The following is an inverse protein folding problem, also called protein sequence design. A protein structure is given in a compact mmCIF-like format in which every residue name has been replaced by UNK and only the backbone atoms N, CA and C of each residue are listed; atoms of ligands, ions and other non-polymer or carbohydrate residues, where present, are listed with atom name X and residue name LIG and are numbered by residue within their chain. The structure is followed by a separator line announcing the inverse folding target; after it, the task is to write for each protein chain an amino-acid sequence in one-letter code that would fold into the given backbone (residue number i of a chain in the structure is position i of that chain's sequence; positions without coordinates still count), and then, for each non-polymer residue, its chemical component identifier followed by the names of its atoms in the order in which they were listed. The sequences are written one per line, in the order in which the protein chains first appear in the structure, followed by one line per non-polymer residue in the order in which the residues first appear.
data_IF_156947276538
#
_entry.id   IF_156947276538
#
_cell.length_a   1.000
_cell.length_b   1.000
_cell.length_c   1.000
_cell.angle_alpha   90.00
_cell.angle_beta   90.00
_cell.angle_gamma   90.00
#
_symmetry.space_group_name_H-M   'P 1'
#
loop_
_entity.id
_entity.type
_entity.pdbx_description
1 polymer ?
#
# COMPACT_ATOMS: atom_id res chain seq x y z
N UNK A 1 14.13 -9.21 -7.15
CA UNK A 1 14.64 -8.12 -6.35
C UNK A 1 15.85 -7.29 -6.03
N UNK A 2 16.81 -8.24 -6.51
CA UNK A 2 18.24 -7.92 -6.08
C UNK A 2 18.52 -6.66 -6.77
N UNK A 3 18.61 -6.44 -8.23
CA UNK A 3 18.75 -5.40 -8.74
C UNK A 3 18.16 -3.91 -8.54
N UNK A 4 16.64 -4.23 -7.91
CA UNK A 4 15.93 -2.86 -7.48
C UNK A 4 16.80 -2.50 -5.97
N UNK A 5 17.08 -3.29 -5.53
CA UNK A 5 17.78 -3.21 -4.35
C UNK A 5 19.17 -2.18 -4.93
N UNK A 6 20.15 -2.96 -5.62
CA UNK A 6 21.14 -2.80 -6.20
C UNK A 6 21.03 -0.88 -6.51
N UNK A 7 20.23 -1.10 -7.49
CA UNK A 7 19.68 0.35 -8.19
C UNK A 7 18.81 1.49 -7.24
N UNK A 8 18.46 0.81 -5.75
CA UNK A 8 18.01 1.94 -4.77
C UNK A 8 16.17 2.09 -5.27
N UNK A 9 16.35 0.90 -6.14
CA UNK A 9 14.36 1.34 -6.95
C UNK A 9 13.30 0.74 -6.17
N UNK A 10 12.21 1.68 -5.92
CA UNK A 10 11.09 1.59 -4.92
C UNK A 10 10.44 0.29 -5.37
N UNK A 11 10.19 -0.99 -4.73
CA UNK A 11 9.19 -2.01 -5.05
C UNK A 11 7.90 -1.66 -3.83
N UNK A 12 6.86 -2.13 -4.63
CA UNK A 12 5.24 -2.73 -4.17
C UNK A 12 5.66 -4.46 -4.25
N UNK A 13 5.31 -5.08 -3.58
CA UNK A 13 4.99 -6.46 -3.51
C UNK A 13 3.79 -6.60 -3.48
N UNK A 14 2.70 -7.26 -4.16
CA UNK A 14 1.52 -7.79 -4.15
C UNK A 14 1.38 -9.40 -4.57
N UNK A 15 0.20 -10.44 -3.86
CA UNK A 15 -0.49 -11.54 -4.30
C UNK A 15 0.90 -12.01 -4.70
N UNK A 16 0.75 -13.04 -5.45
CA UNK A 16 2.18 -14.30 -5.06
C UNK A 16 3.58 -14.02 -4.95
N UNK A 17 3.71 -12.50 -5.51
CA UNK A 17 4.88 -11.58 -4.98
C UNK A 17 5.26 -11.60 -3.14
N UNK A 18 3.72 -11.52 -2.35
CA UNK A 18 4.18 -11.93 -1.06
C UNK A 18 4.57 -13.30 -0.62
N UNK A 19 3.80 -14.51 -1.46
CA UNK A 19 4.11 -15.73 -0.90
C UNK A 19 5.13 -16.01 -1.12
N UNK A 20 6.73 -15.33 -2.41
CA UNK A 20 8.01 -15.44 -2.41
C UNK A 20 8.59 -14.73 -1.05
N UNK A 21 8.26 -13.52 -0.79
CA UNK A 21 8.40 -12.96 0.14
C UNK A 21 8.52 -13.78 1.67
N UNK A 22 7.25 -14.58 1.75
CA UNK A 22 7.20 -14.98 3.06
C UNK A 22 7.45 -16.72 3.15
N UNK A 23 7.88 -16.72 2.06
CA UNK A 23 9.53 -18.16 1.77
C UNK A 23 10.78 -17.85 1.50
N UNK A 24 11.11 -16.53 1.88
CA UNK A 24 12.31 -16.03 1.79
C UNK A 24 12.58 -14.31 2.29
N UNK A 25 12.67 -14.25 3.73
CA UNK A 25 12.22 -12.57 4.05
C UNK A 25 13.41 -11.79 3.72
N UNK A 26 14.42 -12.62 3.56
CA UNK A 26 16.31 -12.29 3.12
C UNK A 26 15.82 -11.13 1.77
N UNK A 27 14.81 -11.75 1.00
CA UNK A 27 14.47 -10.99 -0.15
C UNK A 27 14.09 -9.25 0.05
N UNK A 28 13.68 -9.05 0.85
CA UNK A 28 12.95 -7.31 1.27
C UNK A 28 14.30 -7.04 2.64
N UNK A 29 14.22 -7.97 3.56
CA UNK A 29 14.71 -7.97 4.70
C UNK A 29 16.02 -6.58 4.58
N UNK A 30 16.01 -5.55 5.77
CA UNK A 30 16.49 -4.01 5.55
C UNK A 30 16.57 -3.36 4.35
N UNK A 31 15.59 -3.57 3.25
CA UNK A 31 14.99 -3.21 2.27
C UNK A 31 14.13 -1.79 2.59
N UNK A 32 14.42 -0.48 2.83
CA UNK A 32 13.41 0.88 3.27
C UNK A 32 12.62 1.11 2.12
N UNK A 33 13.12 0.95 1.20
CA UNK A 33 11.95 1.40 -0.22
C UNK A 33 11.46 -0.03 -0.46
N UNK A 34 10.56 -1.13 0.21
CA UNK A 34 9.61 -2.23 -0.05
C UNK A 34 8.69 -1.66 0.59
N UNK A 35 7.58 -2.24 -0.04
CA UNK A 35 6.07 -1.93 0.21
C UNK A 35 5.84 -3.37 0.13
N UNK A 36 5.13 -3.46 1.18
CA UNK A 36 3.84 -5.01 0.83
C UNK A 36 2.63 -4.83 1.08
N UNK A 37 1.58 -5.33 0.04
CA UNK A 37 0.35 -5.75 0.21
C UNK A 37 -0.79 -6.09 0.65
N UNK A 38 -0.14 -6.67 1.63
CA UNK A 38 -0.69 -8.22 2.30
C UNK A 38 -2.26 -8.16 2.13
N UNK A 39 -3.14 -8.90 2.17
CA UNK A 39 -4.83 -9.04 2.62
C UNK A 39 -4.39 -9.83 4.20
N UNK A 40 -5.83 -9.60 4.77
CA UNK A 40 -5.77 -10.10 5.92
C UNK A 40 -5.28 -11.51 6.36
N UNK A 41 -5.18 -12.45 5.32
CA UNK A 41 -4.56 -13.97 5.38
C UNK A 41 -2.98 -13.79 4.85
N UNK A 42 -2.93 -13.25 3.98
CA UNK A 42 -1.21 -12.95 3.82
C UNK A 42 -0.59 -12.26 4.95
N UNK A 43 -0.97 -11.04 5.86
CA UNK A 43 -0.81 -10.65 6.56
C UNK A 43 -0.62 -11.46 7.91
N UNK A 44 -1.31 -11.98 8.45
CA UNK A 44 -1.41 -13.29 8.94
C UNK A 44 0.29 -14.63 8.90
N UNK A 45 0.13 -14.82 7.53
CA UNK A 45 1.03 -15.99 7.10
C UNK A 45 2.79 -15.20 7.66
N UNK A 46 2.62 -13.83 7.08
CA UNK A 46 3.97 -13.15 7.07
C UNK A 46 4.54 -12.87 8.25
N UNK A 47 3.33 -12.44 8.86
CA UNK A 47 3.85 -12.38 10.33
C UNK A 47 4.55 -13.25 11.43
N UNK A 48 3.66 -14.79 11.36
CA UNK A 48 3.79 -15.77 11.92
C UNK A 48 4.70 -16.30 11.80
N UNK A 49 5.50 -16.01 10.36
CA UNK A 49 6.75 -16.75 10.25
C UNK A 49 8.10 -15.48 10.10
N UNK A 50 7.74 -14.20 10.12
CA UNK A 50 8.89 -13.24 10.99
C UNK A 50 8.89 -13.49 12.24
N UNK A 51 7.91 -13.53 12.73
CA UNK A 51 7.72 -13.44 14.43
C UNK A 51 8.02 -14.81 15.15
N UNK A 52 7.78 -15.99 14.99
CA UNK A 52 7.27 -16.98 15.36
C UNK A 52 6.39 -16.73 16.80
N UNK A 53 5.35 -16.38 16.28
CA UNK A 53 4.35 -16.35 17.75
C UNK A 53 2.99 -15.83 16.83
N UNK A 54 1.89 -16.13 17.86
CA UNK A 54 0.91 -16.14 17.39
C UNK A 54 0.18 -14.74 17.53
N UNK A 55 -0.36 -14.07 16.30
CA UNK A 55 -0.66 -13.00 15.72
C UNK A 55 -2.14 -12.78 16.61
N UNK A 56 -2.24 -12.06 17.84
CA UNK A 56 -3.24 -11.47 18.73
C UNK A 56 -4.04 -10.61 17.66
N UNK A 57 -5.07 -11.06 17.53
CA UNK A 57 -6.07 -10.73 16.91
C UNK A 57 -6.95 -8.98 16.87
N UNK A 58 -6.04 -7.96 16.85
CA UNK A 58 -6.39 -6.56 16.98
C UNK A 58 -6.41 -5.87 15.61
N UNK A 59 -7.97 -5.64 15.07
CA UNK A 59 -8.38 -5.06 14.18
C UNK A 59 -7.54 -4.57 13.59
N UNK A 60 -7.20 -4.96 12.01
CA UNK A 60 -6.87 -4.97 10.77
C UNK A 60 -7.93 -4.95 9.81
N UNK A 61 -8.03 -3.72 9.42
CA UNK A 61 -8.51 -2.66 8.33
C UNK A 61 -7.32 -2.98 7.28
N UNK A 62 -8.36 -2.67 5.76
CA UNK A 62 -7.68 -2.68 4.12
C UNK A 62 -6.29 -2.14 4.05
N UNK A 63 -5.90 -2.03 3.23
CA UNK A 63 -4.48 -1.43 3.00
C UNK A 63 -3.40 -1.18 4.42
N UNK A 64 -3.08 -2.20 5.21
CA UNK A 64 -2.04 -2.75 5.69
C UNK A 64 -0.94 -2.98 4.76
N UNK A 65 0.14 -1.97 4.24
CA UNK A 65 1.26 -2.22 3.56
C UNK A 65 2.54 -2.46 4.72
N UNK A 66 3.20 -3.71 4.76
CA UNK A 66 4.05 -3.43 6.21
C UNK A 66 5.68 -3.32 5.10
N UNK A 67 6.49 -2.56 6.23
CA UNK A 67 7.99 -2.23 6.08
C UNK A 67 8.33 -3.05 6.71
N UNK A 68 9.48 -4.12 6.80
CA UNK A 68 10.01 -5.09 7.59
C UNK A 68 11.29 -4.64 8.14
N UNK A 69 11.30 -3.78 8.76
CA UNK A 69 13.22 -3.30 9.43
C UNK A 69 12.47 -3.11 10.77
N UNK A 70 12.71 -4.11 11.82
CA UNK A 70 12.69 -3.90 13.16
C UNK A 70 11.27 -3.23 14.01
N UNK A 71 10.11 -2.65 13.39
CA UNK A 71 9.27 -2.26 13.53
C UNK A 71 8.26 -2.44 13.15
N UNK A 72 7.12 -3.10 12.43
CA UNK A 72 6.09 -3.10 11.40
C UNK A 72 5.31 -1.76 12.13
N UNK A 73 5.83 -1.21 10.90
CA UNK A 73 4.55 0.19 10.72
C UNK A 73 3.00 -0.37 10.11
N UNK A 74 2.68 -1.00 10.41
CA UNK A 74 1.43 -1.63 9.95
C UNK A 74 0.47 0.02 10.53
N UNK A 75 0.63 1.32 9.00
CA UNK A 75 -0.09 2.33 9.14
C UNK A 75 -1.81 2.00 8.69
N UNK A 76 -2.87 1.98 9.45
CA UNK A 76 -3.86 2.00 8.82
C UNK A 76 -4.85 3.26 8.75
N UNK A 77 -5.17 3.30 7.23
CA UNK A 77 -5.55 4.18 7.06
C UNK A 77 -7.09 4.32 7.42
N UNK A 78 -7.44 4.98 7.91
CA UNK A 78 -8.71 5.42 9.01
C UNK A 78 -10.19 5.90 7.96
N UNK A 79 -9.75 6.06 6.38
CA UNK A 79 -10.49 6.62 5.58
C UNK A 79 -11.74 5.37 5.12
N UNK A 80 -13.20 5.48 5.27
CA UNK A 80 -13.62 4.63 4.93
C UNK A 80 -14.47 4.36 3.35
N UNK A 81 -13.93 3.22 3.25
CA UNK A 81 -14.07 2.67 1.53
C UNK A 81 -15.38 1.98 1.50
N UNK A 82 -14.94 0.62 0.42
CA UNK A 82 -16.63 0.24 0.30
C UNK A 82 -16.69 -1.21 0.86
N UNK A 83 -17.86 -2.07 1.53
CA UNK A 83 -17.98 -2.78 1.98
C UNK A 83 -17.99 -3.93 1.15
N UNK A 84 -18.08 -3.48 -0.71
CA UNK A 84 -17.90 -4.96 -1.43
C UNK A 84 -16.48 -5.32 -1.79
N UNK A 85 -16.40 -6.46 -1.90
CA UNK A 85 -14.92 -7.29 -1.88
C UNK A 85 -15.17 -7.32 -3.40
N UNK A 86 -14.72 -6.62 -4.74
CA UNK A 86 -14.78 -7.34 -5.91
C UNK A 86 -12.89 -7.65 -6.05
N UNK A 87 -12.59 -8.57 -7.10
CA UNK A 87 -11.62 -9.30 -7.48
C UNK A 87 -10.58 -8.15 -8.14
N UNK A 88 -9.60 -8.14 -8.15
CA UNK A 88 -8.73 -7.02 -8.82
C UNK A 88 -8.75 -5.59 -7.97
N UNK A 89 -9.38 -5.47 -7.05
CA UNK A 89 -9.12 -4.19 -5.86
C UNK A 89 -7.48 -4.01 -5.36
N UNK A 90 -6.68 -5.25 -5.24
CA UNK A 90 -5.46 -5.08 -5.04
C UNK A 90 -4.61 -4.82 -5.55
N UNK A 91 -5.08 -4.75 -7.39
CA UNK A 91 -4.06 -4.60 -8.43
C UNK A 91 -4.03 -2.52 -8.55
N UNK A 92 -5.05 -1.96 -7.90
CA UNK A 92 -5.48 -0.99 -7.93
C UNK A 92 -4.05 -0.43 -6.91
N UNK A 93 -4.46 -0.79 -5.73
CA UNK A 93 -3.60 -0.21 -4.75
C UNK A 93 -2.18 -0.62 -5.17
N UNK A 94 -1.81 -1.55 -5.01
CA UNK A 94 -0.57 -1.53 -5.37
C UNK A 94 -0.38 -0.76 -6.87
N UNK A 95 -0.82 -0.11 -7.97
CA UNK A 95 -0.39 0.03 -9.15
C UNK A 95 -0.65 1.52 -8.33
N UNK A 96 -1.45 1.97 -7.64
CA UNK A 96 -1.73 3.82 -6.53
C UNK A 96 -0.38 3.79 -5.90
N UNK A 97 -0.18 3.09 -5.51
CA UNK A 97 1.05 3.15 -4.14
C UNK A 97 2.02 2.98 -4.57
N UNK A 98 2.17 2.42 -5.90
CA UNK A 98 3.55 2.48 -6.94
C UNK A 98 3.85 3.93 -7.16
N UNK A 99 2.64 4.07 -7.90
CA UNK A 99 2.89 5.93 -9.20
C UNK A 99 3.24 6.76 -7.50
N UNK A 100 2.24 6.87 -6.40
CA UNK A 100 2.50 7.87 -5.09
C UNK A 100 3.65 8.10 -4.65
N UNK A 101 4.87 6.66 -4.48
CA UNK A 101 5.77 7.04 -3.82
C UNK A 101 6.75 7.07 -4.56
N UNK A 102 6.37 6.58 -6.43
CA UNK A 102 7.25 7.28 -7.19
C UNK A 102 7.51 8.94 -7.49
N UNK A 103 6.40 9.61 -7.41
CA UNK A 103 6.15 11.07 -7.22
C UNK A 103 6.44 11.56 -6.13
N UNK A 104 6.21 11.02 -5.12
CA UNK A 104 6.59 11.01 -3.33
C UNK A 104 8.04 11.54 -3.27
N UNK A 105 8.50 10.45 -3.93
CA UNK A 105 10.44 10.43 -4.24
C UNK A 105 11.06 11.02 -4.81
N UNK A 106 10.50 11.57 -6.33
CA UNK A 106 11.15 12.21 -6.97
C UNK A 106 10.68 14.05 -6.31
N UNK A 107 9.95 14.57 -5.74
CA UNK A 107 9.37 15.68 -5.29
C UNK A 107 10.68 15.72 -3.93
N UNK A 108 10.75 14.84 -3.18
CA UNK A 108 11.43 15.07 -2.07
C UNK A 108 13.33 15.35 -2.80
N UNK A 109 13.39 14.50 -3.42
CA UNK A 109 14.69 14.68 -4.00
C UNK A 109 15.04 16.01 -5.20
N UNK A 110 14.17 15.97 -5.29
CA UNK A 110 14.17 17.78 -5.87
C UNK A 110 13.97 18.65 -5.18
N UNK A 111 13.37 18.74 -3.88
CA UNK A 111 12.97 20.09 -2.93
C UNK A 111 14.42 19.45 -1.79
N UNK A 112 15.44 18.68 -1.88
CA UNK A 112 16.52 18.39 -1.30
C UNK A 112 17.42 19.68 -1.11
N UNK A 113 17.29 20.72 -1.96
CA UNK A 113 17.80 22.26 -1.32
C UNK A 113 17.36 23.24 -0.51
N UNK A 114 16.00 23.13 0.35
CA UNK A 114 15.38 24.08 1.04
C UNK A 114 14.73 22.93 2.12
N UNK A 115 14.98 23.13 3.53
CA UNK A 115 14.15 22.89 4.50
C UNK A 115 14.22 21.98 5.59
N UNK A 116 14.22 21.74 6.59
CA UNK A 116 14.08 21.73 7.95
C UNK A 116 12.76 21.21 8.45
N UNK A 117 12.12 20.81 7.40
CA UNK A 117 10.72 20.22 7.77
C UNK A 117 10.85 18.40 8.27
N UNK A 118 10.00 18.21 9.31
CA UNK A 118 10.07 16.81 9.51
C UNK A 118 10.03 15.77 8.61
N UNK A 119 10.75 15.36 7.79
CA UNK A 119 10.14 14.75 6.55
C UNK A 119 9.43 13.29 6.39
N UNK A 120 8.54 13.24 6.66
CA UNK A 120 7.25 11.99 6.08
C UNK A 120 8.32 11.62 5.12
N UNK A 121 8.38 10.54 5.48
CA UNK A 121 8.92 9.00 4.27
C UNK A 121 7.93 9.03 3.17
N UNK A 122 8.37 9.46 1.91
CA UNK A 122 7.74 8.76 0.40
C UNK A 122 7.31 7.75 0.63
N UNK A 123 7.82 6.71 1.31
CA UNK A 123 7.02 5.18 1.44
C UNK A 123 5.72 5.61 2.30
N UNK A 124 5.43 6.59 3.42
CA UNK A 124 3.98 6.81 4.03
C UNK A 124 3.36 7.53 3.49
N UNK A 125 3.95 8.73 2.39
CA UNK A 125 2.95 9.44 1.71
C UNK A 125 2.55 8.65 0.70
N UNK A 126 3.17 7.24 -0.02
CA UNK A 126 2.66 6.57 -1.43
C UNK A 126 1.88 5.59 -1.24
N UNK A 127 2.19 5.49 0.38
CA UNK A 127 0.86 4.38 0.73
C UNK A 127 -0.39 4.81 1.28
N UNK A 128 -0.38 6.12 2.11
CA UNK A 128 -1.56 6.82 2.81
C UNK A 128 -2.25 7.50 1.41
N UNK A 129 -1.34 8.03 0.40
CA UNK A 129 -2.21 8.37 -0.80
C UNK A 129 -2.87 7.14 -2.04
N UNK A 130 -2.54 6.42 -2.24
CA UNK A 130 -2.72 5.19 -2.92
C UNK A 130 -3.74 3.82 -1.74
N UNK A 131 -3.62 4.08 -0.81
CA UNK A 131 -4.99 3.63 -0.10
C UNK A 131 -5.67 4.11 0.00
N UNK A 132 -5.83 5.35 0.12
CA UNK A 132 -6.55 6.30 0.25
C UNK A 132 -7.82 6.89 -1.19
N UNK A 133 -7.19 6.94 -1.68
CA UNK A 133 -7.44 7.30 -2.96
C UNK A 133 -8.45 5.91 -3.31
N UNK A 134 -8.05 4.60 -3.20
CA UNK A 134 -8.41 3.42 -3.74
C UNK A 134 -9.85 3.11 -2.94
N UNK A 135 -10.17 3.59 -1.22
CA UNK A 135 -10.93 3.59 -0.41
C UNK A 135 -12.12 4.44 -0.80
N UNK A 136 -11.92 5.55 -1.35
CA UNK A 136 -12.79 6.80 -1.46
C UNK A 136 -13.05 6.35 -3.29
N UNK A 137 -12.36 6.22 -4.08
CA UNK A 137 -12.70 5.71 -5.19
C UNK A 137 -13.78 4.29 -5.55
N UNK A 138 -13.81 3.04 -4.45
CA UNK A 138 -14.26 2.43 -4.07
C UNK A 138 -15.71 2.64 -3.20
N UNK A 139 -15.85 3.88 -2.42
CA UNK A 139 -16.84 4.06 -1.78
C UNK A 139 -17.81 4.50 -2.82
N UNK A 140 -17.64 5.42 -4.00
CA UNK A 140 -18.37 6.55 -4.56
C UNK A 140 -18.67 5.50 -5.69
N UNK A 141 -18.01 4.49 -6.36
CA UNK A 141 -18.71 3.03 -7.38
C UNK A 141 -19.84 2.21 -6.52
N UNK A 142 -19.91 2.06 -5.20
CA UNK A 142 -20.57 0.88 -4.06
C UNK A 142 -21.57 2.22 -4.29
N UNK A 143 -21.52 3.60 -4.01
CA UNK A 143 -22.69 4.38 -4.16
C UNK A 143 -23.60 4.40 -4.99
N UNK A 144 -23.50 3.92 -6.21
CA UNK A 144 -23.53 3.96 -7.62
C UNK A 144 -24.11 2.24 -7.74
N UNK A 145 -23.31 1.28 -7.69
CA UNK A 145 -23.34 0.08 -8.34
C UNK A 145 -23.58 -1.19 -6.78
N UNK A 146 -23.71 -0.36 -5.78
CA UNK A 146 -24.25 -1.34 -4.42
C UNK A 146 -23.39 -2.79 -4.53
N UNK A 147 -24.31 -4.31 -4.62
CA UNK A 147 -23.72 -5.22 -4.91
C UNK A 147 -23.17 -5.74 -6.26
N UNK A 148 -23.38 -4.94 -6.92
CA UNK A 148 -22.89 -4.85 -8.47
C UNK A 148 -21.92 -4.57 -8.89
N UNK A 149 -21.16 -3.87 -7.38
CA UNK A 149 -19.75 -3.14 -7.96
C UNK A 149 -18.90 -3.88 -8.33
N UNK A 150 -17.87 -3.68 -9.39
CA UNK A 150 -16.50 -4.68 -10.14
C UNK A 150 -15.79 -3.95 -9.80
N UNK A 151 -14.54 -3.82 -10.08
CA UNK A 151 -13.48 -3.15 -10.06
C UNK A 151 -13.13 -2.41 -11.33
N UNK A 152 -13.93 -2.63 -12.60
CA UNK A 152 -14.02 -1.41 -13.66
C UNK A 152 -14.55 -0.68 -13.30
N UNK A 153 -16.09 -0.51 -12.30
CA UNK A 153 -16.58 0.85 -11.50
C UNK A 153 -15.65 1.40 -10.73
N UNK A 154 -14.95 0.82 -10.21
CA UNK A 154 -13.99 1.70 -9.63
C UNK A 154 -12.70 2.25 -10.17
N UNK A 155 -12.77 1.87 -11.28
CA UNK A 155 -11.33 2.73 -11.85
C UNK A 155 -11.83 3.61 -12.48
N UNK A 156 -13.56 3.53 -13.09
CA UNK A 156 -14.36 4.74 -13.65
C UNK A 156 -14.26 6.14 -12.74
N UNK A 157 -13.76 5.53 -11.59
CA UNK A 157 -13.91 6.90 -10.46
C UNK A 157 -12.76 7.45 -9.85
N UNK A 158 -11.53 6.75 -10.18
CA UNK A 158 -9.99 7.31 -9.82
C UNK A 158 -9.55 8.50 -10.32
N UNK A 159 -10.01 8.99 -11.39
CA UNK A 159 -9.79 9.94 -12.28
C UNK A 159 -10.85 11.37 -11.03
N UNK A 160 -12.02 11.07 -10.99
CA UNK A 160 -12.62 11.72 -10.06
C UNK A 160 -11.97 12.16 -8.74
N UNK A 161 -11.70 10.93 -7.66
CA UNK A 161 -11.68 10.81 -6.78
C UNK A 161 -9.45 11.28 -6.73
N UNK A 162 -9.12 11.48 -7.22
CA UNK A 162 -7.36 11.93 -7.40
C UNK A 162 -7.73 13.36 -7.87
N UNK A 163 -8.56 13.89 -8.71
CA UNK A 163 -9.00 16.06 -8.42
C UNK A 163 -9.34 15.93 -7.19
N UNK A 164 -10.51 15.73 -6.63
CA UNK A 164 -11.20 15.93 -5.27
C UNK A 164 -10.17 15.95 -4.51
N UNK A 165 -8.87 15.45 -4.26
CA UNK A 165 -7.97 15.38 -2.92
C UNK A 165 -6.79 16.18 -2.98
N UNK A 166 -7.15 17.07 -3.82
CA UNK A 166 -6.09 18.28 -4.40
C UNK A 166 -6.92 19.61 -4.23
N UNK A 167 -8.56 19.33 -3.77
CA UNK A 167 -9.09 20.62 -3.17
C UNK A 167 -8.64 20.84 -1.82
#
# INVERSE_FOLDING_TARGET
MTRARESNVPMVVDADGLFLVTNNIELVSGYRLAVLTPDVYEYKCLVQKVLGGDVNESKHSWGTAVSLQTCYVVQSVSIYGSPRRCGGQGDIVSGSVAAFLSWARHHISATERETTISRISPIVLGRIAGSGLLRKAAALAFEHKERSTLTTDIIEHLGQRYLSCHE
#
